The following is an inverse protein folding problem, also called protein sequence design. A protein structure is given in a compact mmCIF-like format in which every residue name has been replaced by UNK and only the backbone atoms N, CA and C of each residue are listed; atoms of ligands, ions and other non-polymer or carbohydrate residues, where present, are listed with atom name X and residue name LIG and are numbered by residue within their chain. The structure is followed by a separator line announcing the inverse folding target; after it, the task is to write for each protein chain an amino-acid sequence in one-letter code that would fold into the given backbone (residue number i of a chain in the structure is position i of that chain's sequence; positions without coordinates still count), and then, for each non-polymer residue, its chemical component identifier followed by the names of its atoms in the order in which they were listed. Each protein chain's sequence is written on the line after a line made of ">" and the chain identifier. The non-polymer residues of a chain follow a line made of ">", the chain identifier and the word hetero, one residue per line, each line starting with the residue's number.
data_IF_427753790766
#
_entry.id   IF_427753790766
#
_cell.length_a   1.000
_cell.length_b   1.000
_cell.length_c   1.000
_cell.angle_alpha   90.00
_cell.angle_beta   90.00
_cell.angle_gamma   90.00
#
_symmetry.space_group_name_H-M   'P 1'
#
loop_
_entity.id
_entity.type
_entity.pdbx_description
1 polymer ?
#
# COMPACT_ATOMS: atom_id res chain seq x y z
N UNK A 1 -3.52 15.91 1.37
CA UNK A 1 -2.36 15.55 1.45
C UNK A 1 -1.81 16.35 1.01
N UNK A 2 -0.90 17.82 1.76
CA UNK A 2 0.05 18.46 0.56
C UNK A 2 1.67 17.98 1.19
N UNK A 3 1.99 17.08 0.46
CA UNK A 3 3.34 16.55 0.18
C UNK A 3 3.79 16.88 -1.16
N UNK A 4 4.78 17.42 -1.66
CA UNK A 4 5.15 17.86 -2.69
C UNK A 4 6.38 16.99 -3.30
N UNK A 5 6.67 16.49 -4.38
CA UNK A 5 8.15 15.27 -4.72
C UNK A 5 7.87 15.96 -6.07
N UNK A 6 9.30 15.70 -6.66
CA UNK A 6 9.53 14.98 -7.86
C UNK A 6 10.54 14.16 -7.96
N UNK A 7 10.30 13.75 -9.48
CA UNK A 7 10.96 12.37 -9.82
C UNK A 7 11.77 12.73 -11.23
N UNK A 8 12.73 12.29 -10.92
CA UNK A 8 13.80 12.60 -12.64
C UNK A 8 14.72 11.15 -12.76
N UNK A 9 14.93 11.18 -14.00
CA UNK A 9 15.58 9.90 -14.18
C UNK A 9 15.40 9.03 -15.60
N UNK A 10 15.53 8.16 -16.18
CA UNK A 10 15.26 7.82 -17.40
C UNK A 10 13.83 7.86 -17.86
N UNK A 11 12.92 7.99 -18.98
CA UNK A 11 11.75 8.49 -19.06
C UNK A 11 11.14 7.20 -18.74
N UNK A 12 11.40 6.00 -19.33
CA UNK A 12 10.53 4.59 -19.59
C UNK A 12 10.26 3.94 -17.71
N UNK A 13 11.68 4.35 -16.79
CA UNK A 13 11.74 4.17 -15.76
C UNK A 13 10.34 5.00 -15.20
N UNK A 14 10.28 6.21 -15.21
CA UNK A 14 9.71 7.20 -15.15
C UNK A 14 7.96 6.92 -15.63
N UNK A 15 7.71 6.49 -16.65
CA UNK A 15 6.18 6.06 -16.89
C UNK A 15 6.16 4.69 -16.39
N UNK A 16 6.90 4.11 -16.21
CA UNK A 16 6.46 2.62 -15.34
C UNK A 16 6.22 3.04 -13.86
N UNK A 17 6.94 3.87 -13.39
CA UNK A 17 5.96 4.89 -12.24
C UNK A 17 4.68 5.36 -12.41
N UNK A 18 4.36 6.05 -13.36
CA UNK A 18 3.86 6.73 -13.28
C UNK A 18 2.09 5.88 -13.79
N UNK A 19 2.43 4.22 -14.52
CA UNK A 19 1.51 3.37 -14.55
C UNK A 19 0.56 3.25 -13.34
N UNK A 20 1.21 3.24 -12.04
CA UNK A 20 0.89 3.00 -10.80
C UNK A 20 0.33 4.20 -9.97
N UNK A 21 1.18 5.30 -9.68
CA UNK A 21 1.33 6.37 -9.01
C UNK A 21 0.12 7.34 -9.18
N UNK A 22 -0.09 7.55 -10.91
CA UNK A 22 -0.73 8.80 -11.23
C UNK A 22 -2.11 8.62 -10.74
N UNK A 23 -2.91 7.17 -10.58
CA UNK A 23 -3.74 7.10 -10.19
C UNK A 23 -4.15 7.55 -8.50
N UNK A 24 -3.36 7.60 -8.00
CA UNK A 24 -3.37 8.10 -6.70
C UNK A 24 -2.80 9.55 -6.28
N UNK A 25 -2.16 9.90 -7.06
CA UNK A 25 -1.42 11.20 -7.04
C UNK A 25 -1.81 12.54 -8.40
N UNK A 26 -1.93 13.49 -8.11
CA UNK A 26 -1.57 14.64 -8.82
C UNK A 26 -0.46 15.07 -9.12
N UNK A 27 -0.38 15.29 -11.10
CA UNK A 27 0.76 16.13 -11.25
C UNK A 27 0.73 17.61 -10.99
N UNK A 28 1.68 17.98 -10.53
CA UNK A 28 1.21 19.70 -10.41
C UNK A 28 2.28 20.50 -11.13
N UNK A 29 2.04 21.72 -11.33
CA UNK A 29 3.02 22.75 -11.82
C UNK A 29 4.15 23.03 -10.99
N UNK A 30 4.61 23.59 -11.81
CA UNK A 30 6.42 23.83 -10.87
C UNK A 30 6.75 24.67 -10.17
N UNK A 31 5.30 25.33 -9.13
CA UNK A 31 5.62 26.34 -8.23
C UNK A 31 5.69 26.31 -6.70
N UNK A 32 5.55 24.80 -6.25
CA UNK A 32 5.28 24.63 -5.30
C UNK A 32 6.81 23.96 -4.27
N UNK A 33 6.78 24.36 -3.03
CA UNK A 33 8.20 23.84 -2.53
C UNK A 33 7.80 22.58 -2.35
N UNK A 34 9.10 21.68 -2.85
CA UNK A 34 9.27 20.83 -2.97
C UNK A 34 10.07 19.94 -1.65
N UNK A 35 9.54 18.89 -1.36
CA UNK A 35 9.84 18.12 0.14
C UNK A 35 10.87 17.47 0.38
N UNK A 36 11.35 16.46 -1.08
CA UNK A 36 11.95 15.49 -1.67
C UNK A 36 12.24 15.46 -2.88
N UNK A 37 13.33 15.14 -3.24
CA UNK A 37 13.71 14.75 -4.95
C UNK A 37 13.93 13.49 -4.68
N UNK A 38 13.73 12.50 -6.01
CA UNK A 38 14.14 11.09 -6.00
C UNK A 38 14.98 11.13 -7.90
N UNK A 39 16.09 11.00 -7.72
CA UNK A 39 16.85 10.33 -9.45
C UNK A 39 16.88 9.26 -9.14
N UNK A 40 16.57 8.61 -10.44
CA UNK A 40 16.70 7.20 -10.73
C UNK A 40 17.57 7.37 -11.84
N UNK A 41 18.59 6.57 -11.64
CA UNK A 41 20.27 6.18 -11.91
C UNK A 41 20.42 5.15 -12.62
N UNK A 42 19.98 4.83 -13.92
CA UNK A 42 19.96 3.38 -15.21
C UNK A 42 21.20 3.36 -14.91
N UNK A 43 22.24 2.87 -13.86
CA UNK A 43 23.56 2.31 -14.32
C UNK A 43 23.67 1.81 -12.97
N UNK A 44 25.04 1.16 -12.45
CA UNK A 44 25.82 0.75 -11.51
C UNK A 44 26.32 1.78 -10.83
N UNK A 45 26.47 1.66 -9.31
CA UNK A 45 27.38 2.80 -8.66
C UNK A 45 28.37 2.53 -8.86
N UNK A 46 29.31 3.71 -8.89
CA UNK A 46 30.60 3.63 -8.48
C UNK A 46 31.38 3.13 -7.90
N UNK A 47 30.96 3.50 -6.45
CA UNK A 47 31.59 3.42 -5.13
C UNK A 47 30.84 2.15 -4.53
N UNK A 48 30.46 1.47 -5.01
CA UNK A 48 29.58 -0.03 -4.62
C UNK A 48 30.91 -0.30 -3.33
N UNK A 49 32.07 -0.62 -3.98
CA UNK A 49 33.38 -1.29 -2.92
C UNK A 49 33.23 -0.55 -1.96
N UNK A 50 33.37 0.94 -1.14
CA UNK A 50 33.30 1.71 -0.40
C UNK A 50 32.03 1.02 0.49
N UNK A 51 31.11 0.96 0.30
CA UNK A 51 29.78 0.21 0.82
C UNK A 51 30.29 -0.51 1.78
N UNK A 52 30.53 -1.72 0.56
CA UNK A 52 30.84 -2.53 0.65
C UNK A 52 32.56 -2.73 2.45
N UNK A 53 33.04 -2.56 1.82
CA UNK A 53 34.33 -2.91 2.67
C UNK A 53 34.23 -1.94 4.14
N UNK A 54 33.28 -0.46 4.41
CA UNK A 54 33.45 0.41 5.38
C UNK A 54 31.68 0.55 6.12
N UNK A 55 31.13 -0.07 5.39
CA UNK A 55 29.58 -0.05 5.81
C UNK A 55 29.32 -0.99 6.56
N UNK A 56 28.04 -1.17 7.54
CA UNK A 56 27.85 -2.01 8.51
C UNK A 56 26.39 -2.22 7.75
N UNK A 57 26.39 -3.41 8.52
CA UNK A 57 25.26 -4.45 8.16
C UNK A 57 24.01 -4.35 8.57
N UNK A 58 22.66 -3.76 7.74
CA UNK A 58 21.36 -3.55 8.16
C UNK A 58 20.42 -4.49 8.34
N UNK A 59 19.53 -4.34 8.53
CA UNK A 59 18.19 -5.00 7.99
C UNK A 59 17.28 -3.85 7.18
N UNK A 60 17.08 -3.91 5.77
CA UNK A 60 16.26 -2.75 4.84
C UNK A 60 14.99 -3.53 5.17
N UNK A 61 14.54 -4.23 5.31
CA UNK A 61 12.98 -4.85 5.04
C UNK A 61 13.12 -5.79 6.20
N UNK A 62 12.20 -5.54 7.58
CA UNK A 62 11.70 -6.39 8.48
C UNK A 62 10.47 -6.28 8.63
N UNK A 63 9.52 -7.47 7.55
CA UNK A 63 8.12 -7.24 8.07
C UNK A 63 7.50 -8.97 8.81
N UNK A 64 7.64 -8.56 9.98
CA UNK A 64 7.15 -9.35 10.74
C UNK A 64 5.51 -10.21 10.43
N UNK A 65 4.83 -9.38 9.48
CA UNK A 65 3.42 -10.24 8.90
C UNK A 65 4.20 -10.63 7.84
N UNK A 66 5.07 -10.80 6.80
CA UNK A 66 5.53 -11.80 5.56
C UNK A 66 6.20 -12.50 5.49
N UNK A 67 7.07 -12.49 6.84
CA UNK A 67 8.62 -13.05 7.10
C UNK A 67 9.69 -12.78 6.10
N UNK A 68 9.07 -12.15 5.57
CA UNK A 68 10.63 -11.23 4.46
C UNK A 68 11.73 -10.43 4.84
N UNK A 69 12.74 -10.56 5.29
CA UNK A 69 14.01 -10.29 5.79
C UNK A 69 14.77 -9.60 4.20
N UNK A 70 14.77 -8.32 4.45
CA UNK A 70 15.73 -7.69 3.38
C UNK A 70 17.24 -7.02 3.81
N UNK A 71 18.04 -7.90 3.75
CA UNK A 71 19.43 -7.79 4.58
C UNK A 71 20.25 -6.42 3.37
N UNK A 72 20.93 -5.62 3.91
CA UNK A 72 21.87 -4.14 3.29
C UNK A 72 23.03 -3.87 3.90
N UNK A 73 23.50 -3.14 3.20
CA UNK A 73 24.94 -2.65 3.83
C UNK A 73 24.77 -0.99 3.78
N UNK A 74 24.70 -0.30 5.05
CA UNK A 74 24.79 1.39 5.11
C UNK A 74 25.78 1.53 5.51
N UNK A 75 26.60 2.89 4.56
CA UNK A 75 28.08 3.75 4.75
C UNK A 75 27.38 4.93 4.90
N UNK A 76 28.17 5.43 5.99
CA UNK A 76 27.67 7.44 6.24
C UNK A 76 28.96 7.89 5.81
N UNK A 77 28.82 9.21 5.13
CA UNK A 77 30.30 9.70 4.53
C UNK A 77 29.37 11.42 4.59
N UNK A 78 29.96 12.02 6.09
CA UNK A 78 29.32 13.36 6.43
C UNK A 78 28.06 13.54 6.14
N UNK A 79 26.99 14.34 5.40
CA UNK A 79 26.24 14.35 5.37
C UNK A 79 24.80 13.19 4.41
N UNK A 80 26.03 12.28 4.01
CA UNK A 80 25.17 11.25 3.06
C UNK A 80 25.21 9.89 3.55
N UNK A 81 24.47 9.27 3.24
CA UNK A 81 24.20 7.65 3.53
C UNK A 81 23.88 7.09 2.47
N UNK A 82 24.86 5.95 2.34
CA UNK A 82 24.79 5.26 0.86
C UNK A 82 24.12 3.74 1.71
N UNK A 83 23.05 3.03 1.05
CA UNK A 83 22.58 1.91 1.63
C UNK A 83 22.46 0.81 0.11
N UNK A 84 23.40 -0.35 0.40
CA UNK A 84 23.39 -1.41 -0.50
C UNK A 84 22.29 -2.02 -0.43
N UNK A 85 21.23 -2.75 -1.43
CA UNK A 85 20.49 -3.89 -1.01
C UNK A 85 20.96 -4.80 -1.44
N UNK A 86 20.96 -5.63 -0.78
CA UNK A 86 21.79 -6.92 -1.31
C UNK A 86 20.96 -8.44 -2.01
N UNK A 87 19.60 -7.95 -2.04
CA UNK A 87 18.58 -8.34 -2.52
C UNK A 87 18.26 -8.16 -4.16
N UNK A 88 17.64 -6.51 -4.37
CA UNK A 88 17.58 -5.98 -5.35
C UNK A 88 18.87 -5.67 -6.42
N UNK A 89 20.21 -5.31 -5.21
CA UNK A 89 21.34 -4.87 -6.02
C UNK A 89 20.94 -3.42 -6.44
N UNK A 90 20.21 -3.20 -5.95
CA UNK A 90 20.13 -1.25 -5.53
C UNK A 90 21.03 -0.84 -4.61
N UNK A 91 21.52 0.50 -5.12
CA UNK A 91 22.14 1.52 -4.26
C UNK A 91 20.89 2.87 -4.06
N UNK A 92 20.92 2.93 -2.67
CA UNK A 92 19.83 4.30 -2.30
C UNK A 92 21.55 5.07 -1.77
N UNK A 93 21.20 6.11 -1.90
CA UNK A 93 22.33 7.49 -1.68
C UNK A 93 21.22 8.85 -1.32
N UNK A 94 21.07 8.80 -0.62
CA UNK A 94 20.34 10.23 0.86
C UNK A 94 21.01 11.55 1.20
N UNK A 95 20.64 11.97 0.81
CA UNK A 95 21.55 13.28 0.97
C UNK A 95 20.31 14.39 1.95
N UNK A 96 20.01 14.08 3.44
CA UNK A 96 19.43 14.19 4.39
C UNK A 96 18.89 16.49 4.33
N UNK A 97 20.43 17.40 3.99
CA UNK A 97 19.86 18.48 3.64
C UNK A 97 19.60 18.93 2.60
N UNK A 98 19.82 18.33 1.05
CA UNK A 98 19.07 18.82 0.36
C UNK A 98 18.18 17.88 0.14
N UNK A 99 17.66 16.96 0.84
CA UNK A 99 16.20 15.90 0.68
C UNK A 99 16.30 15.15 -0.65
N UNK A 100 17.35 15.51 -1.19
CA UNK A 100 17.56 13.85 -2.26
C UNK A 100 18.15 12.82 -2.22
N UNK A 101 16.83 11.92 -3.10
CA UNK A 101 17.33 10.18 -2.85
C UNK A 101 18.09 9.83 -4.55
N UNK A 102 19.10 9.20 -4.57
CA UNK A 102 19.82 8.78 -5.58
C UNK A 102 19.60 7.18 -5.39
N UNK A 103 18.48 6.53 -6.74
CA UNK A 103 18.41 5.39 -6.55
C UNK A 103 19.39 4.71 -8.04
N UNK A 104 20.43 3.97 -7.51
CA UNK A 104 21.06 3.58 -8.79
C UNK A 104 20.73 1.46 -8.97
N UNK A 105 20.71 1.67 -10.48
CA UNK A 105 20.33 0.02 -10.69
C UNK A 105 20.69 -0.06 -12.35
N UNK A 106 20.96 -1.48 -12.66
CA UNK A 106 20.85 -1.24 -14.04
C UNK A 106 20.07 -2.00 -14.44
N UNK A 107 19.12 -2.71 -13.82
CA UNK A 107 17.95 -3.20 -14.21
C UNK A 107 17.07 -2.21 -14.21
N UNK A 108 16.06 -1.59 -14.98
CA UNK A 108 15.10 -0.73 -15.30
C UNK A 108 14.02 -1.27 -14.34
N UNK A 109 13.95 -2.42 -14.45
CA UNK A 109 12.99 -3.54 -14.08
C UNK A 109 12.52 -3.70 -12.27
N UNK A 110 14.09 -3.14 -11.67
CA UNK A 110 14.14 -3.56 -10.40
C UNK A 110 14.09 -1.59 -10.14
N UNK A 111 14.35 -0.74 -11.10
CA UNK A 111 14.55 0.33 -10.47
C UNK A 111 13.54 1.16 -10.14
N UNK A 112 12.37 0.62 -11.11
CA UNK A 112 11.30 1.55 -11.20
C UNK A 112 10.05 1.15 -9.79
N UNK A 113 10.52 -0.03 -9.29
CA UNK A 113 10.11 -0.58 -8.31
C UNK A 113 10.76 -0.20 -6.86
N UNK A 114 11.78 0.02 -6.81
CA UNK A 114 12.52 1.05 -6.13
C UNK A 114 12.06 2.13 -6.06
N UNK A 115 11.95 2.88 -6.77
CA UNK A 115 11.65 4.11 -6.79
C UNK A 115 10.00 4.29 -6.62
N UNK A 116 9.01 3.66 -6.44
CA UNK A 116 7.53 3.67 -6.36
C UNK A 116 7.60 2.95 -4.48
N UNK A 117 8.51 1.97 -4.04
CA UNK A 117 8.85 1.99 -3.42
C UNK A 117 9.29 3.09 -1.72
N UNK A 118 10.54 3.71 -2.45
CA UNK A 118 10.41 4.92 -1.96
C UNK A 118 9.81 6.31 -1.56
N UNK A 119 9.16 6.41 -2.89
CA UNK A 119 8.42 7.59 -3.04
C UNK A 119 7.14 7.41 -2.06
N UNK A 120 6.71 6.01 -1.89
CA UNK A 120 5.56 6.09 -0.89
C UNK A 120 6.02 6.16 0.30
N UNK A 121 7.21 5.43 0.68
CA UNK A 121 7.70 5.35 1.87
C UNK A 121 7.59 6.91 2.58
N UNK A 122 8.39 7.66 1.88
CA UNK A 122 8.65 9.11 1.71
C UNK A 122 6.93 9.66 1.90
N UNK A 123 6.42 9.47 1.38
CA UNK A 123 5.14 10.03 0.99
C UNK A 123 3.87 9.68 2.46
N UNK A 124 4.26 8.63 2.79
CA UNK A 124 3.75 8.24 4.13
C UNK A 124 4.07 9.13 5.19
N UNK A 125 5.33 8.75 5.45
CA UNK A 125 5.99 9.47 6.33
C UNK A 125 5.11 11.33 6.59
N UNK A 126 5.82 11.57 5.38
CA UNK A 126 5.18 13.26 5.18
C UNK A 126 4.33 13.50 5.70
N UNK A 127 3.21 12.63 5.06
CA UNK A 127 1.29 12.66 5.14
C UNK A 127 1.51 12.68 6.87
N UNK A 128 2.01 11.69 7.55
CA UNK A 128 1.92 11.39 8.71
C UNK A 128 2.51 12.54 9.60
N UNK A 129 3.64 13.23 9.46
CA UNK A 129 3.88 14.25 9.77
C UNK A 129 3.00 15.59 9.82
N UNK A 130 3.12 16.27 8.44
CA UNK A 130 2.27 17.08 8.57
C UNK A 130 0.58 16.97 8.26
N UNK A 131 0.12 16.31 7.94
CA UNK A 131 -0.84 16.11 8.02
C UNK A 131 -2.08 15.22 8.95
N UNK A 132 -0.90 14.43 10.18
CA UNK A 132 -1.77 13.88 11.35
C UNK A 132 -2.60 12.62 10.51
N UNK A 133 -2.34 12.16 9.05
CA UNK A 133 -2.85 11.47 8.71
C UNK A 133 -2.20 9.88 9.41
N UNK A 134 -2.89 8.99 9.39
CA UNK A 134 -3.04 7.29 9.77
C UNK A 134 -2.80 6.34 8.24
N UNK A 135 -1.93 5.59 8.78
CA UNK A 135 -2.05 4.78 7.55
C UNK A 135 -2.72 3.68 8.28
N UNK A 136 -3.27 3.11 7.45
CA UNK A 136 -4.33 1.44 7.57
C UNK A 136 -4.17 0.43 6.70
N UNK A 137 -3.97 -0.84 7.22
CA UNK A 137 -4.18 -2.14 5.95
C UNK A 137 -5.74 -2.45 5.93
N UNK A 138 -6.12 -1.71 5.35
CA UNK A 138 -7.86 -1.69 4.82
C UNK A 138 -7.64 -1.76 3.23
N UNK A 139 -9.06 -2.17 3.16
CA UNK A 139 -9.21 -1.94 1.46
C UNK A 139 -10.43 -0.89 1.94
N UNK A 140 -10.62 0.36 0.74
CA UNK A 140 -11.82 1.51 0.41
C UNK A 140 -12.38 1.26 -0.80
N UNK A 141 -13.48 1.73 -0.59
CA UNK A 141 -14.66 1.64 -1.33
C UNK A 141 -15.58 2.77 -1.38
N UNK A 142 -16.18 3.05 -2.67
CA UNK A 142 -16.82 4.63 -2.24
C UNK A 142 -18.29 4.00 -2.82
N UNK A 143 -19.31 4.70 -2.57
CA UNK A 143 -21.04 4.62 -3.43
C UNK A 143 -21.36 5.53 -3.10
N UNK A 144 -21.66 6.53 -4.05
CA UNK A 144 -22.68 7.52 -3.99
C UNK A 144 -23.94 7.96 -2.87
N UNK A 145 -24.14 6.73 -2.93
CA UNK A 145 -25.64 6.80 -1.85
C UNK A 145 -25.29 6.36 -0.65
N UNK A 146 -23.54 5.46 -0.53
CA UNK A 146 -23.44 5.22 0.41
C UNK A 146 -22.07 6.10 1.54
N UNK A 147 -21.55 6.88 0.43
CA UNK A 147 -20.41 7.13 1.26
C UNK A 147 -19.08 6.53 0.93
N UNK A 148 -17.98 6.65 1.84
CA UNK A 148 -16.99 5.87 1.68
C UNK A 148 -16.72 5.05 2.83
N UNK A 149 -16.36 3.63 2.39
CA UNK A 149 -16.86 2.42 3.41
C UNK A 149 -15.15 2.00 3.10
N UNK A 150 -14.57 1.03 4.76
CA UNK A 150 -13.16 0.98 4.57
C UNK A 150 -13.52 -0.81 5.09
N UNK A 151 -12.75 -1.99 4.58
CA UNK A 151 -12.94 -3.46 5.11
C UNK A 151 -11.74 -3.21 5.32
N UNK A 152 -11.97 -3.34 6.93
CA UNK A 152 -10.56 -3.81 8.55
C UNK A 152 -10.72 -5.27 8.54
N UNK A 153 -9.31 -5.81 8.32
CA UNK A 153 -9.30 -7.36 9.05
C UNK A 153 -7.53 -8.08 8.97
N UNK A 154 -7.71 -9.08 9.85
CA UNK A 154 -6.11 -9.65 9.44
C UNK A 154 -6.23 -10.35 7.97
N UNK A 155 -4.53 -10.72 8.19
CA UNK A 155 -4.21 -11.40 6.62
C UNK A 155 -4.58 -12.25 6.25
N UNK A 156 -5.49 -12.52 5.11
CA UNK A 156 -6.15 -13.45 4.60
C UNK A 156 -7.63 -13.60 5.18
N UNK A 157 -8.19 -12.51 5.61
CA UNK A 157 -9.58 -11.93 6.08
C UNK A 157 -10.35 -12.18 4.87
N UNK A 158 -9.97 -12.01 3.46
CA UNK A 158 -10.80 -11.76 2.33
C UNK A 158 -11.44 -10.37 2.17
N UNK A 159 -10.32 -9.42 2.34
CA UNK A 159 -10.22 -7.95 2.15
C UNK A 159 -10.80 -7.48 0.54
N UNK A 160 -9.81 -8.12 0.04
CA UNK A 160 -9.40 -8.38 -1.56
C UNK A 160 -11.04 -8.85 -2.18
N UNK A 161 -11.45 -10.03 -1.94
CA UNK A 161 -12.39 -10.64 -2.31
C UNK A 161 -13.67 -10.31 -2.33
N UNK A 162 -13.80 -9.74 -1.11
CA UNK A 162 -14.98 -8.66 -1.06
C UNK A 162 -14.95 -7.25 -1.80
N UNK A 163 -13.96 -6.94 -1.70
CA UNK A 163 -13.97 -5.91 -2.50
C UNK A 163 -14.20 -6.04 -3.87
N UNK A 164 -13.96 -7.13 -4.44
CA UNK A 164 -13.86 -7.29 -5.79
C UNK A 164 -15.67 -7.71 -6.00
N UNK A 165 -16.05 -8.78 -5.05
CA UNK A 165 -17.54 -8.47 -4.83
C UNK A 165 -18.58 -7.10 -5.26
N UNK A 166 -18.04 -6.24 -4.33
CA UNK A 166 -18.68 -4.88 -4.03
C UNK A 166 -18.37 -3.93 -5.17
N UNK A 167 -17.24 -4.30 -5.95
CA UNK A 167 -16.75 -3.80 -7.15
C UNK A 167 -17.43 -4.22 -8.67
N UNK A 168 -17.37 -5.38 -8.88
CA UNK A 168 -18.05 -6.05 -10.15
C UNK A 168 -19.63 -6.66 -10.15
N UNK A 169 -20.14 -6.56 -8.95
CA UNK A 169 -21.42 -6.89 -8.66
C UNK A 169 -22.58 -6.03 -8.30
N UNK A 170 -21.97 -5.00 -7.46
CA UNK A 170 -22.92 -4.10 -6.59
C UNK A 170 -22.20 -2.69 -6.81
N UNK A 171 -21.72 -2.57 -7.96
CA UNK A 171 -21.41 -1.22 -8.44
C UNK A 171 -20.59 0.16 -7.83
N UNK A 172 -19.90 -0.71 -7.02
CA UNK A 172 -19.04 0.47 -5.64
C UNK A 172 -17.53 0.86 -6.69
N UNK A 173 -17.07 2.58 -6.49
CA UNK A 173 -15.98 2.56 -6.68
C UNK A 173 -14.64 2.08 -6.06
N UNK A 174 -13.44 1.51 -6.55
CA UNK A 174 -12.45 1.76 -5.87
C UNK A 174 -11.95 2.84 -4.93
N UNK A 175 -11.73 2.88 -4.16
CA UNK A 175 -10.86 4.49 -3.37
C UNK A 175 -9.08 3.50 -2.77
N UNK A 176 -9.04 2.49 -2.50
CA UNK A 176 -8.11 1.56 -2.38
C UNK A 176 -7.96 0.47 -1.95
N UNK A 177 -7.14 -0.39 -2.35
CA UNK A 177 -7.07 -2.04 -2.15
C UNK A 177 -6.33 -2.74 -0.47
N UNK A 178 -6.08 -2.48 -0.34
CA UNK A 178 -5.11 -2.96 0.70
C UNK A 178 -4.02 -1.98 1.94
N UNK A 179 -4.10 -0.47 1.27
CA UNK A 179 -3.55 0.56 2.32
C UNK A 179 -4.40 1.23 1.97
N UNK A 180 -4.89 2.57 3.14
CA UNK A 180 -5.08 3.85 3.16
C UNK A 180 -4.52 4.30 4.14
N UNK A 181 -4.74 5.79 3.17
CA UNK A 181 -4.61 6.82 4.48
C UNK A 181 -5.56 7.26 4.64
N UNK A 182 -6.12 7.58 6.10
CA UNK A 182 -6.87 8.38 6.85
C UNK A 182 -6.85 9.87 7.46
N UNK A 183 -7.30 10.73 7.48
CA UNK A 183 -6.97 11.98 7.77
C UNK A 183 -8.55 12.80 8.32
N UNK A 184 -8.49 13.05 9.42
CA UNK A 184 -9.35 13.97 10.08
C UNK A 184 -9.50 15.34 9.71
N UNK A 185 -10.27 15.77 9.09
CA UNK A 185 -10.53 17.04 8.10
C UNK A 185 -11.79 17.54 8.55
N UNK A 186 -11.88 18.97 9.26
CA UNK A 186 -13.13 19.47 9.68
C UNK A 186 -14.37 18.94 10.66
N UNK A 187 -13.89 18.00 11.25
CA UNK A 187 -15.03 16.68 11.86
C UNK A 187 -15.10 15.74 11.01
N UNK A 188 -14.45 15.46 9.63
CA UNK A 188 -14.81 14.48 9.05
C UNK A 188 -13.39 13.34 8.93
N UNK A 189 -14.02 11.91 8.64
CA UNK A 189 -12.92 11.27 8.37
C UNK A 189 -13.01 11.05 6.90
N UNK A 190 -11.57 11.58 6.20
CA UNK A 190 -11.48 11.54 4.63
C UNK A 190 -10.39 10.57 4.12
N UNK A 191 -10.65 9.78 3.87
CA UNK A 191 -10.07 8.09 3.16
C UNK A 191 -9.35 8.73 1.93
N UNK A 192 -8.18 8.79 1.86
CA UNK A 192 -7.01 8.71 0.69
C UNK A 192 -6.57 7.76 0.24
N UNK A 193 -6.22 7.18 -1.29
CA UNK A 193 -6.55 5.91 -1.77
C UNK A 193 -4.54 5.97 -1.79
N UNK A 194 -4.18 4.64 -1.70
CA UNK A 194 -2.75 4.56 -1.56
C UNK A 194 -2.79 3.39 -3.17
N UNK A 195 -1.33 3.78 -3.60
CA UNK A 195 -0.73 2.65 -4.78
C UNK A 195 -0.03 1.81 -4.28
N UNK A 196 -1.02 1.04 -4.86
CA UNK A 196 -0.78 -0.59 -4.62
C UNK A 196 -1.47 -1.40 -5.65
N UNK A 197 -0.46 -2.93 -5.95
CA UNK A 197 -1.12 -3.46 -6.78
C UNK A 197 -1.98 -4.33 -6.48
N UNK A 198 -2.85 -4.87 -7.10
CA UNK A 198 -3.44 -6.46 -6.54
C UNK A 198 -2.82 -7.07 -6.70
N UNK A 199 -2.45 -8.07 -5.77
CA UNK A 199 -2.00 -9.15 -5.16
C UNK A 199 -3.05 -10.60 -5.28
N UNK A 200 -3.38 -10.67 -6.82
CA UNK A 200 -4.40 -12.19 -7.13
C UNK A 200 -3.78 -13.36 -6.67
N UNK A 201 -4.39 -14.01 -6.28
CA UNK A 201 -4.44 -15.66 -6.64
C UNK A 201 -5.10 -16.43 -7.89
N UNK A 202 -4.80 -17.22 -8.39
CA UNK A 202 -5.23 -17.50 -9.67
C UNK A 202 -6.60 -18.15 -9.52
N UNK A 203 -6.97 -18.79 -8.26
CA UNK A 203 -8.40 -19.16 -8.03
C UNK A 203 -9.10 -17.71 -7.89
N UNK A 204 -8.64 -16.33 -7.23
CA UNK A 204 -10.00 -15.28 -7.36
C UNK A 204 -9.55 -14.84 -8.59
N UNK A 205 -8.69 -14.85 -9.17
CA UNK A 205 -8.82 -14.19 -10.91
C UNK A 205 -9.70 -15.18 -11.28
N UNK A 206 -10.34 -16.76 -11.48
CA UNK A 206 -11.16 -17.57 -12.56
C UNK A 206 -12.42 -17.37 -11.99
N UNK A 207 -13.07 -16.54 -10.67
CA UNK A 207 -14.51 -16.15 -10.58
C UNK A 207 -14.87 -14.61 -11.11
N UNK A 208 -13.94 -14.03 -12.04
CA UNK A 208 -14.71 -13.12 -12.61
C UNK A 208 -14.12 -12.81 -13.66
N UNK A 209 -15.07 -12.85 -14.86
CA UNK A 209 -14.62 -12.49 -16.29
C UNK A 209 -13.50 -11.59 -16.75
N UNK A 210 -13.37 -10.56 -16.14
CA UNK A 210 -12.32 -9.50 -15.93
C UNK A 210 -10.97 -9.43 -15.81
N UNK A 211 -10.75 -10.57 -14.75
CA UNK A 211 -9.61 -11.41 -14.33
C UNK A 211 -9.32 -12.45 -15.06
N UNK A 212 -10.15 -13.74 -15.19
CA UNK A 212 -9.71 -14.79 -16.18
C UNK A 212 -9.26 -14.76 -17.37
N UNK A 213 -9.17 -13.40 -18.02
CA UNK A 213 -8.81 -13.50 -19.27
C UNK A 213 -6.98 -12.76 -18.94
N UNK A 214 -6.79 -12.57 -17.45
CA UNK A 214 -5.24 -12.65 -17.34
C UNK A 214 -4.93 -13.83 -16.53
N UNK A 215 -5.27 -14.38 -16.27
CA UNK A 215 -4.72 -15.84 -16.13
C UNK A 215 -4.05 -16.52 -17.32
N UNK A 216 -2.61 -16.89 -16.96
CA UNK A 216 -1.40 -17.10 -17.82
C UNK A 216 -2.24 -18.52 -18.55
N UNK A 217 -1.72 -18.97 -19.71
CA UNK A 217 -2.19 -20.07 -20.49
C UNK A 217 -1.99 -21.28 -19.87
N UNK A 218 -0.59 -21.83 -19.00
CA UNK A 218 -0.53 -23.15 -18.14
C UNK A 218 -1.62 -23.32 -17.36
N UNK A 219 -2.37 -22.45 -16.58
CA UNK A 219 -2.99 -22.49 -15.56
C UNK A 219 -4.12 -22.88 -15.71
N UNK A 220 -5.13 -22.33 -16.94
CA UNK A 220 -6.33 -22.48 -17.69
C UNK A 220 -7.15 -23.67 -17.50
N UNK A 221 -5.79 -24.86 -17.51
CA UNK A 221 -6.39 -26.43 -18.05
C UNK A 221 -6.32 -27.01 -15.93
N UNK A 222 -5.90 -26.31 -15.70
CA UNK A 222 -6.10 -26.71 -14.08
C UNK A 222 -7.52 -26.47 -13.34
N UNK A 223 -8.04 -27.67 -12.83
CA UNK A 223 -9.40 -27.42 -12.02
C UNK A 223 -9.25 -26.84 -10.71
N UNK A 224 -10.43 -26.26 -10.46
CA UNK A 224 -10.60 -25.17 -9.14
C UNK A 224 -10.19 -25.78 -7.92
N UNK A 225 -9.57 -27.18 -7.46
CA UNK A 225 -8.92 -27.18 -6.26
C UNK A 225 -7.16 -27.45 -6.37
N UNK A 226 -7.04 -27.63 -7.81
CA UNK A 226 -5.31 -27.22 -8.21
C UNK A 226 -5.08 -26.05 -8.61
N UNK A 227 -6.11 -25.30 -8.66
CA UNK A 227 -5.74 -23.69 -8.53
C UNK A 227 -5.31 -23.46 -7.36
N UNK A 228 -6.29 -24.04 -6.45
CA UNK A 228 -6.10 -23.43 -5.02
C UNK A 228 -5.18 -23.67 -4.16
N UNK A 229 -4.30 -24.81 -4.82
CA UNK A 229 -3.34 -25.07 -4.42
C UNK A 229 -1.88 -24.50 -4.78
N UNK A 230 -2.19 -23.64 -6.22
CA UNK A 230 -1.38 -22.94 -6.79
C UNK A 230 -0.82 -21.36 -5.52
N UNK A 231 0.42 -21.54 -4.98
CA UNK A 231 0.53 -20.98 -4.01
C UNK A 231 1.51 -19.73 -4.60
N UNK A 232 0.56 -18.86 -5.78
CA UNK A 232 1.72 -17.91 -6.57
C UNK A 232 0.41 -16.79 -6.75
N UNK A 233 0.60 -15.62 -6.06
CA UNK A 233 0.09 -14.01 -6.27
C UNK A 233 0.50 -13.67 -7.68
N UNK A 234 -0.55 -13.16 -8.27
CA UNK A 234 -0.03 -11.96 -9.40
C UNK A 234 -0.35 -10.61 -9.47
N UNK A 235 0.48 -9.88 -9.81
CA UNK A 235 -0.13 -8.51 -9.51
C UNK A 235 -0.27 -7.73 -10.78
N UNK A 236 -1.28 -6.87 -10.37
CA UNK A 236 -2.37 -6.28 -11.75
C UNK A 236 -2.19 -4.68 -11.57
N UNK A 237 -2.01 -3.73 -12.02
CA UNK A 237 -2.48 -2.27 -11.50
C UNK A 237 -4.52 -2.57 -11.86
N UNK A 238 -4.87 -1.25 -11.23
CA UNK A 238 -6.67 -1.60 -11.26
C UNK A 238 -6.79 -1.16 -13.23
N UNK A 239 -6.06 -0.58 -13.68
CA UNK A 239 -6.28 -0.68 -15.08
C UNK A 239 -6.15 -1.89 -15.97
N UNK A 240 -5.28 -3.00 -15.74
CA UNK A 240 -5.37 -4.09 -16.37
C UNK A 240 -6.25 -4.57 -15.68
N UNK A 241 -6.93 -4.98 -14.66
CA UNK A 241 -8.07 -5.27 -13.99
C UNK A 241 -9.51 -4.87 -14.59
N UNK A 242 -9.48 -3.81 -15.63
CA UNK A 242 -10.77 -3.34 -16.10
C UNK A 242 -11.83 -2.58 -14.96
N UNK A 243 -10.86 -2.27 -13.90
CA UNK A 243 -11.22 -0.93 -12.80
C UNK A 243 -11.76 0.34 -13.22
N UNK A 244 -12.95 0.30 -14.14
CA UNK A 244 -12.97 2.17 -14.65
C UNK A 244 -13.86 3.01 -13.34
N UNK A 245 -13.94 2.74 -12.58
CA UNK A 245 -14.30 3.27 -11.49
C UNK A 245 -13.70 3.87 -10.58
N UNK A 246 -12.56 4.65 -9.92
CA UNK A 246 -11.99 4.77 -8.78
C UNK A 246 -11.86 6.44 -8.65
N UNK A 247 -12.45 5.95 -7.79
CA UNK A 247 -11.85 7.58 -6.55
C UNK A 247 -10.94 7.63 -6.21
N UNK A 248 -10.24 8.55 -5.74
CA UNK A 248 -8.96 9.31 -5.31
C UNK A 248 -9.56 9.16 -3.96
N UNK A 249 -10.50 9.94 -3.50
CA UNK A 249 -10.82 10.36 -1.87
C UNK A 249 -11.96 10.52 -2.57
N UNK A 250 -12.23 9.73 -0.73
CA UNK A 250 -13.76 9.65 -0.22
C UNK A 250 -14.12 10.06 1.15
N UNK A 251 -15.32 10.75 1.81
CA UNK A 251 -15.53 10.70 3.03
C UNK A 251 -16.04 9.61 3.52
N UNK A 252 -15.36 8.97 4.58
CA UNK A 252 -15.56 7.76 5.16
C UNK A 252 -17.07 7.65 6.25
N UNK A 253 -17.48 6.79 5.53
CA UNK A 253 -18.92 6.72 6.44
C UNK A 253 -19.26 5.31 7.41
N UNK A 254 -18.71 4.37 6.87
CA UNK A 254 -19.12 3.19 7.66
C UNK A 254 -17.67 2.89 7.63
N UNK A 255 -17.00 1.14 8.49
CA UNK A 255 -15.99 0.57 8.88
C UNK A 255 -16.66 -0.75 8.86
N UNK A 256 -16.44 -1.62 8.25
CA UNK A 256 -16.72 -2.83 8.47
C UNK A 256 -15.18 -3.77 8.33
N UNK A 257 -16.06 -4.34 9.94
CA UNK A 257 -14.80 -5.63 10.38
C UNK A 257 -15.03 -6.47 9.62
N UNK A 258 -14.58 -7.52 9.30
CA UNK A 258 -14.20 -8.93 8.75
C UNK A 258 -14.13 -9.70 9.40
N UNK A 259 -14.80 -10.70 9.93
CA UNK A 259 -14.02 -12.10 9.89
C UNK A 259 -14.41 -13.46 9.46
N UNK A 260 -13.58 -14.11 9.41
CA UNK A 260 -13.67 -15.23 8.24
C UNK A 260 -13.92 -16.61 9.29
N UNK A 261 -14.97 -16.96 9.52
CA UNK A 261 -15.22 -18.17 10.15
C UNK A 261 -14.81 -19.25 9.71
N UNK A 262 -14.22 -19.19 8.14
CA UNK A 262 -13.73 -20.72 7.59
C UNK A 262 -12.56 -20.72 8.61
N UNK A 263 -12.01 -20.00 9.05
CA UNK A 263 -10.62 -19.62 9.33
C UNK A 263 -10.49 -20.20 11.03
N UNK A 264 -11.66 -19.79 11.48
CA UNK A 264 -12.19 -20.17 13.14
C UNK A 264 -11.25 -18.85 13.85
N UNK A 265 -11.02 -17.90 13.19
CA UNK A 265 -10.27 -16.88 13.95
C UNK A 265 -11.75 -15.11 14.03
N UNK A 266 -12.09 -15.42 15.38
CA UNK A 266 -12.85 -14.32 15.80
C UNK A 266 -12.29 -13.22 16.70
N UNK A 267 -11.89 -12.08 15.47
CA UNK A 267 -11.15 -10.65 16.96
C UNK A 267 -12.66 -10.15 16.83
N UNK A 268 -12.51 -8.98 17.92
CA UNK A 268 -13.02 -7.98 18.44
C UNK A 268 -12.54 -7.19 17.16
N UNK A 269 -13.61 -5.47 17.20
CA UNK A 269 -13.29 -4.80 16.38
C UNK A 269 -11.92 -3.81 16.91
N UNK A 270 -11.69 -3.79 17.90
CA UNK A 270 -10.57 -3.26 18.53
C UNK A 270 -9.11 -3.72 18.13
N UNK A 271 -9.10 -5.23 18.51
CA UNK A 271 -7.99 -6.32 18.08
C UNK A 271 -7.32 -5.97 16.14
N UNK A 272 -8.75 -5.95 15.83
CA UNK A 272 -8.96 -6.01 14.34
C UNK A 272 -8.11 -4.73 13.36
N UNK A 273 -8.61 -3.78 14.20
CA UNK A 273 -7.95 -2.46 13.58
C UNK A 273 -6.66 -2.26 14.75
N UNK A 274 -6.35 -2.53 15.42
CA UNK A 274 -4.94 -2.59 16.07
C UNK A 274 -3.84 -3.12 15.36
N UNK A 275 -4.31 -4.54 14.44
CA UNK A 275 -3.61 -5.02 13.73
C UNK A 275 -3.37 -4.73 12.38
N UNK A 276 -4.15 -3.61 11.68
CA UNK A 276 -4.70 -2.90 10.85
C UNK A 276 -3.89 -2.03 10.93
N UNK A 277 -3.44 -1.03 12.01
CA UNK A 277 -2.48 0.32 12.19
C UNK A 277 -1.13 -0.28 11.62
N UNK A 278 -0.37 0.94 10.53
CA UNK A 278 0.80 0.89 10.22
C UNK A 278 1.55 1.62 11.55
N UNK A 279 1.94 0.97 12.04
CA UNK A 279 3.29 1.84 13.05
C UNK A 279 4.57 1.56 12.63
N UNK A 280 5.44 2.41 13.81
CA UNK A 280 6.84 2.79 13.14
C UNK A 280 7.73 1.12 12.62
N UNK A 281 7.37 0.35 13.76
CA UNK A 281 8.13 -0.66 13.81
C UNK A 281 7.68 -1.71 12.47
N UNK A 282 6.45 -1.50 11.76
CA UNK A 282 6.42 -2.07 10.45
C UNK A 282 6.88 -1.04 9.33
N UNK A 283 7.81 -0.35 9.95
CA UNK A 283 8.50 0.10 8.65
C UNK A 283 9.85 -0.89 7.80
N UNK A 284 9.37 -0.69 7.03
CA UNK A 284 10.10 -1.64 5.75
C UNK A 284 11.85 -1.19 5.26
N UNK A 285 11.80 -0.15 5.76
CA UNK A 285 13.26 0.95 5.10
C UNK A 285 13.95 1.37 6.06
N UNK A 286 15.48 1.89 5.96
CA UNK A 286 16.07 2.88 6.89
C UNK A 286 14.85 3.67 7.03
N UNK A 287 15.23 4.97 8.28
CA UNK A 287 14.48 5.74 8.54
C UNK A 287 15.06 7.08 7.46
N UNK A 288 14.79 7.00 6.72
CA UNK A 288 14.38 8.07 5.94
C UNK A 288 14.18 9.64 5.75
N UNK A 289 13.71 9.42 7.32
CA UNK A 289 13.48 10.86 8.00
C UNK A 289 13.79 11.37 9.41
N UNK A 290 14.33 10.05 9.92
CA UNK A 290 14.40 10.02 11.78
C UNK A 290 13.06 10.58 12.28
N UNK A 291 12.47 9.21 12.34
CA UNK A 291 11.09 9.46 13.18
C UNK A 291 11.05 9.82 14.71
N UNK A 292 10.19 10.66 15.37
CA UNK A 292 10.09 10.72 16.43
C UNK A 292 9.01 9.64 17.12
N UNK A 293 8.90 8.86 18.78
CA UNK A 293 8.11 8.19 18.77
C UNK A 293 6.69 8.76 18.96
N UNK A 294 5.87 9.80 18.73
CA UNK A 294 5.24 10.62 18.81
C UNK A 294 4.14 10.21 17.81
N UNK A 295 4.34 9.60 16.74
CA UNK A 295 3.65 8.75 15.33
C UNK A 295 3.17 7.78 15.68
N UNK A 296 3.55 6.96 16.86
CA UNK A 296 2.86 5.52 16.97
C UNK A 296 1.80 6.26 18.39
N UNK A 297 1.95 6.99 19.50
CA UNK A 297 1.44 7.42 19.82
C UNK A 297 -0.53 8.21 18.73
N UNK A 298 -0.14 8.92 18.40
CA UNK A 298 -1.22 9.83 17.20
C UNK A 298 -2.00 8.75 16.70
N UNK A 299 -1.52 7.47 15.84
CA UNK A 299 -2.10 6.42 15.37
C UNK A 299 -2.92 5.55 16.52
N UNK A 300 -2.50 5.11 17.32
CA UNK A 300 -3.71 4.59 18.38
C UNK A 300 -5.02 5.36 18.61
N UNK A 301 -4.37 6.86 19.05
CA UNK A 301 -5.38 7.70 19.56
C UNK A 301 -6.02 8.01 18.44
N UNK A 302 -5.63 8.05 17.53
CA UNK A 302 -6.70 8.39 16.50
C UNK A 302 -7.63 6.97 16.17
N UNK A 303 -6.96 5.77 15.85
CA UNK A 303 -8.02 4.49 15.68
C UNK A 303 -8.84 4.33 16.91
N UNK A 304 -8.80 4.80 18.18
CA UNK A 304 -9.50 4.86 19.63
C UNK A 304 -10.61 5.32 19.07
N UNK A 305 -10.56 6.82 18.26
CA UNK A 305 -11.64 7.69 18.11
C UNK A 305 -12.48 7.57 16.66
N UNK A 306 -11.55 7.48 16.00
CA UNK A 306 -12.65 6.38 15.07
C UNK A 306 -13.13 5.38 15.27
N UNK A 307 -13.08 4.56 15.89
CA UNK A 307 -13.99 3.05 16.96
C UNK A 307 -15.17 4.30 17.30
N UNK A 308 -15.51 5.28 17.82
CA UNK A 308 -15.85 6.00 18.72
C UNK A 308 -16.91 7.09 17.74
N UNK A 309 -16.44 7.82 16.88
CA UNK A 309 -16.97 8.77 16.01
C UNK A 309 -17.90 7.85 14.41
N UNK A 310 -17.64 6.90 14.30
CA UNK A 310 -17.95 6.22 13.04
C UNK A 310 -18.41 4.77 12.82
N UNK A 311 -19.68 4.63 12.35
CA UNK A 311 -20.31 3.42 12.16
C UNK A 311 -19.66 2.39 11.98
N UNK A 312 -19.88 1.11 12.73
CA UNK A 312 -19.32 0.44 12.25
C UNK A 312 -19.51 -0.76 12.80
N UNK A 313 -19.50 -2.01 11.93
CA UNK A 313 -20.07 -3.53 11.78
C UNK A 313 -19.23 -4.32 11.38
N UNK A 314 -19.55 -5.68 12.32
CA UNK A 314 -18.90 -6.74 12.15
C UNK A 314 -19.61 -7.80 11.46
N UNK A 315 -18.93 -7.73 10.11
CA UNK A 315 -19.17 -9.02 9.15
C UNK A 315 -18.48 -10.45 9.03
N UNK A 316 -19.11 -11.67 10.06
CA UNK A 316 -19.08 -12.53 10.00
C UNK A 316 -19.64 -13.21 9.15
N UNK A 317 -18.57 -14.10 8.18
CA UNK A 317 -19.11 -14.82 6.72
C UNK A 317 -17.89 -16.33 6.68
N UNK A 318 -18.85 -16.69 5.69
CA UNK A 318 -18.49 -17.69 4.92
C UNK A 318 -17.94 -17.42 3.16
N UNK A 319 -18.44 -16.83 3.01
CA UNK A 319 -18.29 -16.67 1.31
C UNK A 319 -18.07 -15.41 1.42
N UNK A 320 -17.03 -14.64 -0.03
CA UNK A 320 -16.95 -13.30 -0.13
C UNK A 320 -18.45 -12.80 -0.61
N UNK A 321 -18.99 -13.48 -1.10
CA UNK A 321 -20.49 -13.45 -1.82
C UNK A 321 -21.24 -12.76 -0.64
N UNK A 322 -21.58 -13.67 0.54
CA UNK A 322 -22.17 -13.68 1.40
C UNK A 322 -21.76 -12.16 2.41
N UNK A 323 -20.54 -12.24 2.77
CA UNK A 323 -20.03 -10.61 2.98
C UNK A 323 -20.56 -9.34 2.34
N UNK A 324 -20.55 -9.53 0.89
CA UNK A 324 -20.64 -7.95 0.28
C UNK A 324 -22.48 -8.12 0.05
N UNK A 325 -23.01 -9.37 0.20
CA UNK A 325 -24.66 -8.97 0.46
C UNK A 325 -25.06 -8.83 1.94
N UNK A 326 -24.40 -8.74 3.10
CA UNK A 326 -25.05 -8.27 4.47
C UNK A 326 -23.98 -7.32 4.41
N UNK A 327 -22.99 -6.83 3.60
CA UNK A 327 -22.93 -5.26 3.58
C UNK A 327 -23.37 -4.40 2.83
N UNK A 328 -24.44 -4.69 1.89
CA UNK A 328 -25.29 -4.19 0.86
C UNK A 328 -26.51 -3.90 1.56
N UNK A 329 -26.87 -4.99 2.64
CA UNK A 329 -28.08 -5.27 3.52
C UNK A 329 -27.93 -4.16 4.41
N UNK A 330 -26.66 -3.91 5.22
CA UNK A 330 -27.00 -3.02 6.33
C UNK A 330 -26.89 -1.25 5.64
N UNK A 331 -27.15 -1.16 4.47
CA UNK A 331 -27.35 0.05 4.28
C UNK A 331 -28.97 0.37 3.58
N UNK A 332 -29.49 -0.59 3.95
CA UNK A 332 -31.25 -0.95 3.79
C UNK A 332 -32.01 -0.76 4.92
N UNK A 333 -31.27 -0.71 5.88
CA UNK A 333 -31.73 -0.74 8.09
C UNK A 333 -31.47 1.16 8.14
#
# INVERSE_FOLDING_TARGET
>A
MNVHWMVAGNQDVIDAMDRLLADYFVRESENEEIDFRVFLENKSYDELREILEFGQRIVIHNSKKSAVHEAGTEYRNGLTTSIYNHATKSVYRLNYLSKEIHIYNSDKGVLHKDGIRVVRDIVKVLAEEKSHAVMLHAAALYKKEYGGIILVGGKGCGKTSVSLELLYKYGFSEVSRDRIMLKKENSKYMIYGWPNYYNLTIRTMNKYDNTRQLIPKEYLSLSIDEMENVNRKMQFTAKEMRIDHKAATAELKHVFYLNNNAKGICLSKQELLAISCYTPDDLNYPDWHHWGDSSRKEAITFAENLQQEIDSMVIDWNSPEEAAEDIKRSFLK
#
